data_IF_272234473068
#
_entry.id   IF_272234473068
#
_cell.length_a   1.000
_cell.length_b   1.000
_cell.length_c   1.000
_cell.angle_alpha   90.00
_cell.angle_beta   90.00
_cell.angle_gamma   90.00
#
_symmetry.space_group_name_H-M   'P 1'
#
loop_
_entity.id
_entity.type
_entity.pdbx_description
1 polymer ?
#
# COMPACT_ATOMS: atom_id res chain seq x y z
N UNK A 1 -28.03 -80.45 1.08
CA UNK A 1 -28.49 -81.34 -0.38
C UNK A 1 -28.32 -80.01 -1.48
N UNK A 2 -27.21 -80.53 -2.32
CA UNK A 2 -27.07 -78.96 -3.24
C UNK A 2 -27.99 -79.39 -4.75
N UNK A 3 -28.57 -78.10 -4.69
CA UNK A 3 -29.43 -78.27 -6.08
C UNK A 3 -28.88 -76.93 -7.28
N UNK A 4 -28.71 -76.76 -8.29
CA UNK A 4 -27.97 -76.10 -9.26
C UNK A 4 -28.74 -75.48 -10.09
N UNK A 5 -28.81 -74.16 -10.50
CA UNK A 5 -29.10 -73.45 -12.14
C UNK A 5 -29.79 -72.19 -11.32
N UNK A 6 -28.62 -71.34 -11.97
CA UNK A 6 -29.30 -70.20 -12.55
C UNK A 6 -30.55 -69.02 -12.14
N UNK A 7 -30.50 -67.51 -11.85
CA UNK A 7 -29.40 -66.97 -12.19
C UNK A 7 -29.63 -65.35 -12.13
N UNK A 8 -29.14 -64.46 -11.40
CA UNK A 8 -29.30 -63.36 -11.93
C UNK A 8 -28.35 -61.99 -11.28
N UNK A 9 -27.44 -61.52 -11.58
CA UNK A 9 -26.87 -59.82 -11.86
C UNK A 9 -27.23 -59.02 -10.95
N UNK A 10 -26.28 -58.57 -10.28
CA UNK A 10 -26.31 -56.97 -9.29
C UNK A 10 -25.92 -56.88 -8.19
N UNK A 11 -24.67 -56.60 -7.16
CA UNK A 11 -24.19 -55.18 -7.91
C UNK A 11 -22.66 -54.83 -7.27
N UNK A 12 -22.23 -53.82 -8.05
CA UNK A 12 -20.76 -53.06 -7.34
C UNK A 12 -19.97 -53.37 -6.63
N UNK A 13 -19.25 -53.74 -7.59
CA UNK A 13 -17.76 -53.54 -6.58
C UNK A 13 -17.66 -52.29 -6.63
N UNK A 14 -16.71 -51.52 -5.12
CA UNK A 14 -16.97 -50.21 -4.91
C UNK A 14 -14.70 -50.37 -4.82
N UNK A 15 -14.58 -49.91 -6.02
CA UNK A 15 -13.30 -49.45 -6.32
C UNK A 15 -12.77 -48.51 -5.44
N UNK A 16 -11.87 -48.27 -4.25
CA UNK A 16 -11.81 -46.79 -4.22
C UNK A 16 -10.56 -46.43 -4.71
N UNK A 17 -11.13 -45.17 -4.36
CA UNK A 17 -9.99 -43.49 -4.41
C UNK A 17 -8.72 -43.75 -5.16
N UNK A 18 -8.34 -42.57 -6.23
CA UNK A 18 -7.00 -42.08 -6.62
C UNK A 18 -7.39 -40.45 -6.13
N UNK A 19 -6.75 -40.23 -4.86
CA UNK A 19 -6.91 -38.59 -4.29
C UNK A 19 -6.19 -38.14 -5.42
N UNK A 20 -6.35 -37.18 -6.62
CA UNK A 20 -6.00 -36.31 -7.27
C UNK A 20 -6.53 -35.42 -6.60
N UNK A 21 -5.81 -34.17 -5.79
CA UNK A 21 -6.31 -33.06 -5.20
C UNK A 21 -7.31 -31.85 -6.19
N UNK A 22 -8.99 -31.52 -6.01
CA UNK A 22 -9.48 -31.44 -6.52
C UNK A 22 -9.10 -29.54 -5.83
N UNK A 23 -8.43 -28.88 -6.65
CA UNK A 23 -7.78 -27.74 -6.28
C UNK A 23 -9.11 -27.20 -7.27
N UNK A 24 -9.81 -26.01 -6.42
CA UNK A 24 -10.78 -25.20 -6.59
C UNK A 24 -10.08 -24.30 -7.79
N UNK A 25 -10.53 -24.29 -9.31
CA UNK A 25 -10.08 -23.42 -10.35
C UNK A 25 -9.85 -22.11 -9.70
N UNK A 26 -8.22 -21.40 -10.06
CA UNK A 26 -8.91 -19.77 -9.65
C UNK A 26 -10.62 -19.19 -10.61
N UNK A 27 -10.81 -18.14 -10.12
CA UNK A 27 -11.82 -17.70 -10.37
C UNK A 27 -11.69 -17.25 -11.70
N UNK A 28 -12.60 -17.25 -12.54
CA UNK A 28 -12.55 -16.93 -14.48
C UNK A 28 -12.19 -15.41 -14.25
N UNK A 29 -11.99 -14.40 -14.65
CA UNK A 29 -11.77 -13.56 -14.89
C UNK A 29 -12.94 -13.13 -15.39
N UNK A 30 -13.68 -12.79 -14.62
CA UNK A 30 -15.60 -12.46 -15.06
C UNK A 30 -15.26 -10.95 -15.68
N UNK A 31 -14.95 -10.47 -17.02
CA UNK A 31 -15.34 -9.46 -18.02
C UNK A 31 -14.13 -8.48 -17.74
N UNK A 32 -13.67 -8.12 -18.65
CA UNK A 32 -12.72 -6.45 -18.91
C UNK A 32 -13.36 -5.49 -17.28
N UNK A 33 -12.11 -4.97 -17.14
CA UNK A 33 -12.70 -3.70 -16.01
C UNK A 33 -13.19 -2.53 -17.08
N UNK A 34 -14.52 -2.46 -16.22
CA UNK A 34 -15.51 -1.14 -16.89
C UNK A 34 -15.35 0.01 -17.27
N UNK A 35 -15.25 0.67 -17.51
CA UNK A 35 -15.01 2.64 -17.80
C UNK A 35 -13.82 3.10 -16.43
N UNK A 36 -13.35 4.04 -16.66
CA UNK A 36 -12.18 4.47 -15.74
C UNK A 36 -13.20 5.42 -15.02
N UNK A 37 -13.07 4.73 -13.85
CA UNK A 37 -13.59 5.49 -12.97
C UNK A 37 -12.69 6.96 -12.52
N UNK A 38 -13.53 7.96 -12.14
CA UNK A 38 -12.60 9.36 -12.30
C UNK A 38 -12.03 9.44 -11.26
N UNK A 39 -10.79 10.06 -11.58
CA UNK A 39 -10.04 10.58 -10.11
C UNK A 39 -10.37 11.52 -9.35
N UNK A 40 -9.94 10.81 -7.85
CA UNK A 40 -10.24 12.11 -6.73
C UNK A 40 -9.60 12.97 -6.84
N UNK A 41 -10.54 14.00 -6.42
CA UNK A 41 -10.46 15.63 -6.57
C UNK A 41 -9.61 16.17 -5.16
N UNK A 42 -10.24 15.17 -4.04
CA UNK A 42 -9.56 15.99 -2.50
C UNK A 42 -8.19 15.59 -2.39
N UNK A 43 -7.76 16.71 -1.88
CA UNK A 43 -6.12 15.92 -1.98
C UNK A 43 -6.03 17.31 -0.39
N UNK A 44 -4.74 16.39 0.55
CA UNK A 44 -3.96 17.34 1.92
C UNK A 44 -2.59 16.81 1.70
N UNK A 45 -2.51 18.64 1.83
CA UNK A 45 -0.55 18.64 2.04
C UNK A 45 -0.51 18.33 2.92
N UNK A 46 1.00 17.64 3.31
CA UNK A 46 1.20 17.14 4.30
C UNK A 46 2.24 18.46 4.95
N UNK A 47 2.55 19.30 4.48
CA UNK A 47 3.20 20.08 4.45
C UNK A 47 3.28 21.73 4.01
N UNK A 48 2.74 22.59 5.51
CA UNK A 48 1.57 23.76 4.64
C UNK A 48 3.00 24.88 4.36
N UNK A 49 4.12 24.74 4.97
CA UNK A 49 4.92 25.35 4.96
C UNK A 49 5.97 24.97 4.03
N UNK A 50 5.66 23.91 3.18
CA UNK A 50 6.67 23.16 2.11
C UNK A 50 7.49 21.90 2.94
N UNK A 51 7.89 21.16 2.35
CA UNK A 51 8.35 19.92 2.94
C UNK A 51 9.91 20.12 3.18
N UNK A 52 10.18 19.15 4.47
CA UNK A 52 11.67 19.59 5.25
C UNK A 52 12.54 19.30 4.55
N UNK A 53 13.77 19.80 4.71
CA UNK A 53 14.91 19.12 4.36
C UNK A 53 15.03 18.77 2.77
N UNK A 54 14.43 20.19 1.63
CA UNK A 54 14.20 20.23 0.31
C UNK A 54 15.52 20.23 0.05
N UNK A 55 15.91 19.66 -0.83
CA UNK A 55 17.30 19.81 -1.59
C UNK A 55 17.68 20.80 -2.96
N UNK A 56 18.93 21.28 -3.15
CA UNK A 56 18.92 22.75 -3.87
C UNK A 56 17.69 23.10 -5.06
N UNK A 57 17.69 21.60 -5.67
CA UNK A 57 17.20 21.83 -6.73
C UNK A 57 15.88 20.58 -6.30
N UNK A 58 14.82 21.33 -6.40
CA UNK A 58 13.28 20.52 -6.37
C UNK A 58 13.24 19.60 -7.26
N UNK A 59 12.85 17.90 -6.75
CA UNK A 59 12.39 17.19 -7.84
C UNK A 59 11.07 17.73 -8.52
N UNK A 60 11.07 17.35 -9.97
CA UNK A 60 10.33 17.76 -11.02
C UNK A 60 9.13 16.62 -11.23
N UNK A 61 7.94 16.75 -10.45
CA UNK A 61 6.94 15.61 -10.15
C UNK A 61 6.78 15.05 -12.06
N UNK A 62 6.87 13.83 -12.32
CA UNK A 62 6.66 13.64 -13.53
C UNK A 62 5.16 12.40 -13.72
N UNK A 63 4.37 12.21 -14.37
CA UNK A 63 3.45 11.38 -14.37
C UNK A 63 3.87 10.39 -15.21
N UNK A 64 4.73 8.93 -15.67
CA UNK A 64 4.46 8.05 -16.44
C UNK A 64 3.10 7.29 -16.01
N UNK A 65 2.83 7.03 -17.41
CA UNK A 65 1.56 6.15 -17.99
C UNK A 65 2.48 4.78 -18.49
N UNK A 66 2.40 4.06 -17.62
CA UNK A 66 2.98 2.05 -17.64
C UNK A 66 2.21 1.23 -18.61
N UNK A 67 0.87 1.78 -18.75
CA UNK A 67 -0.20 1.09 -19.44
C UNK A 67 0.19 0.40 -20.22
N UNK A 68 0.41 -0.60 -21.02
CA UNK A 68 0.50 -1.66 -22.16
C UNK A 68 -1.24 -2.14 -22.17
N UNK A 69 -1.78 -1.10 -23.38
CA UNK A 69 -2.82 -1.13 -23.97
C UNK A 69 -4.32 -0.51 -23.08
N UNK A 70 -5.30 -0.57 -24.04
CA UNK A 70 -6.11 0.66 -23.56
C UNK A 70 -7.04 0.52 -22.73
N UNK A 71 -7.11 -0.84 -21.63
CA UNK A 71 -8.11 -1.27 -20.80
C UNK A 71 -7.44 -0.77 -19.25
N UNK A 72 -5.94 -1.04 -19.31
CA UNK A 72 -5.48 -0.85 -18.08
C UNK A 72 -4.94 0.63 -17.72
N UNK A 73 -5.05 1.06 -16.73
CA UNK A 73 -4.47 2.06 -16.17
C UNK A 73 -2.91 2.12 -14.81
N UNK A 74 -1.95 2.19 -15.49
CA UNK A 74 -0.70 1.98 -14.67
C UNK A 74 -0.13 3.51 -14.76
N UNK A 75 -0.28 4.61 -13.96
CA UNK A 75 0.31 5.40 -13.62
C UNK A 75 1.08 5.40 -12.58
N UNK A 76 2.34 5.73 -12.42
CA UNK A 76 3.82 6.21 -11.86
C UNK A 76 3.98 7.28 -11.63
N UNK A 77 3.92 8.29 -10.21
CA UNK A 77 4.69 9.60 -10.24
C UNK A 77 6.11 8.95 -9.81
N UNK A 78 6.68 10.52 -10.03
CA UNK A 78 7.94 10.51 -9.71
C UNK A 78 8.42 12.00 -9.60
N UNK A 79 9.29 11.83 -8.50
CA UNK A 79 10.24 13.20 -7.72
C UNK A 79 9.02 14.13 -7.43
N UNK A 80 8.22 13.26 -6.58
CA UNK A 80 7.54 14.12 -5.30
C UNK A 80 8.05 15.22 -4.41
N UNK A 81 8.11 16.65 -5.31
CA UNK A 81 8.69 17.78 -4.43
C UNK A 81 7.36 18.30 -3.31
N UNK A 82 5.75 17.70 -3.24
CA UNK A 82 4.92 18.52 -2.92
C UNK A 82 4.30 16.85 -1.99
N UNK A 83 4.64 16.34 -0.94
CA UNK A 83 4.04 15.21 -0.59
C UNK A 83 2.67 15.64 -0.27
N UNK A 84 1.19 14.42 -0.26
CA UNK A 84 0.34 15.19 -0.29
C UNK A 84 -0.48 13.31 0.33
N UNK A 85 -1.74 12.99 0.45
CA UNK A 85 -2.68 12.24 0.76
C UNK A 85 -3.91 12.82 -0.22
N UNK A 86 -4.01 11.95 -1.19
CA UNK A 86 -5.67 11.74 -1.73
C UNK A 86 -6.66 11.13 -1.36
N UNK A 87 -7.71 11.79 -1.13
CA UNK A 87 -8.85 10.71 -0.49
C UNK A 87 -9.74 10.22 -0.82
N UNK A 88 -9.98 9.08 -0.92
CA UNK A 88 -11.30 8.60 -1.37
C UNK A 88 -12.52 8.56 -0.07
N UNK A 89 -13.42 9.02 -0.02
CA UNK A 89 -14.31 9.06 0.66
C UNK A 89 -15.66 7.75 0.47
N UNK A 90 -15.94 6.92 0.96
CA UNK A 90 -16.64 5.57 1.22
C UNK A 90 -18.33 6.76 0.84
N UNK A 91 -19.00 6.20 -0.07
CA UNK A 91 -20.72 6.56 0.51
C UNK A 91 -21.63 6.45 1.64
N UNK A 92 -21.00 5.09 2.14
CA UNK A 92 -21.56 4.77 3.87
C UNK A 92 -20.51 4.55 4.72
N UNK A 93 -19.79 5.63 5.61
CA UNK A 93 -18.34 5.63 6.06
C UNK A 93 -18.97 4.45 7.19
N UNK A 94 -18.18 3.51 7.34
CA UNK A 94 -18.54 2.64 8.47
C UNK A 94 -17.30 3.42 9.96
N UNK A 95 -16.87 4.37 10.21
CA UNK A 95 -16.14 4.88 10.54
C UNK A 95 -14.41 4.45 11.14
N UNK A 96 -13.85 3.96 9.61
CA UNK A 96 -12.73 3.22 9.75
C UNK A 96 -11.65 3.98 9.05
N UNK A 97 -10.46 4.42 8.51
CA UNK A 97 -9.66 5.02 8.21
C UNK A 97 -8.45 3.81 7.67
N UNK A 98 -7.82 4.20 6.47
CA UNK A 98 -6.39 3.20 5.80
C UNK A 98 -5.57 4.38 5.17
N UNK A 99 -4.49 4.55 5.87
CA UNK A 99 -3.00 4.94 5.14
C UNK A 99 -2.44 4.59 4.01
N UNK A 100 -2.76 4.15 2.65
CA UNK A 100 -1.86 3.41 1.66
C UNK A 100 -0.91 3.92 1.32
N UNK A 101 0.28 3.51 1.44
CA UNK A 101 1.43 3.43 0.75
C UNK A 101 1.95 2.78 -0.08
N UNK A 102 1.63 3.13 -1.37
CA UNK A 102 1.58 2.88 -2.68
C UNK A 102 3.80 2.53 -2.97
N UNK A 103 4.00 1.55 -3.53
CA UNK A 103 5.13 0.80 -3.96
C UNK A 103 5.58 1.72 -4.88
N UNK A 104 6.74 1.13 -5.63
CA UNK A 104 7.30 1.61 -6.55
C UNK A 104 8.89 1.48 -6.19
N UNK A 105 9.22 0.79 -5.66
CA UNK A 105 11.16 0.45 -5.48
C UNK A 105 11.65 1.88 -5.00
N UNK A 106 11.34 3.02 -4.86
CA UNK A 106 11.53 4.56 -3.65
C UNK A 106 12.26 5.03 -5.56
N UNK A 107 11.39 4.39 -6.35
CA UNK A 107 11.64 5.71 -7.62
C UNK A 107 10.69 6.55 -8.05
N UNK A 108 9.50 6.05 -7.80
CA UNK A 108 8.06 6.07 -7.70
C UNK A 108 7.28 5.90 -7.11
N UNK A 109 6.32 6.50 -6.96
CA UNK A 109 4.37 5.95 -6.75
C UNK A 109 3.89 5.31 -7.71
N UNK A 110 3.69 3.87 -7.65
CA UNK A 110 2.48 3.48 -8.27
C UNK A 110 0.91 3.47 -7.76
N UNK A 111 0.78 4.91 -8.39
CA UNK A 111 -0.46 5.01 -8.30
C UNK A 111 -2.63 4.61 -8.49
N UNK A 112 -1.79 4.03 -9.63
CA UNK A 112 -3.45 3.17 -10.06
C UNK A 112 -3.01 1.66 -9.55
N UNK A 113 -2.38 1.04 -9.68
CA UNK A 113 -2.68 -0.58 -9.22
C UNK A 113 -2.25 -0.88 -7.13
N UNK A 114 -1.70 -0.04 -6.62
CA UNK A 114 -1.14 0.05 -5.57
C UNK A 114 -2.18 0.90 -4.66
N UNK A 115 -2.48 2.19 -5.43
CA UNK A 115 -3.12 3.38 -4.84
C UNK A 115 -4.23 3.10 -4.84
N UNK A 116 -4.83 3.86 -6.21
CA UNK A 116 -6.67 3.91 -6.77
C UNK A 116 -6.95 3.02 -6.69
N UNK A 117 -7.13 1.54 -7.23
CA UNK A 117 -7.70 0.31 -7.47
C UNK A 117 -8.02 -0.25 -6.10
N UNK A 118 -6.70 -0.19 -5.23
CA UNK A 118 -7.24 -0.28 -3.78
C UNK A 118 -7.59 0.29 -2.74
N UNK A 119 -8.04 1.69 -2.80
CA UNK A 119 -8.65 2.93 -2.57
C UNK A 119 -9.59 2.54 -2.97
N UNK A 120 -10.70 2.54 -4.18
CA UNK A 120 -11.87 2.29 -4.59
C UNK A 120 -12.20 1.39 -3.94
N UNK A 121 -11.59 -0.16 -4.17
CA UNK A 121 -12.18 -1.60 -3.45
C UNK A 121 -12.31 -1.55 -1.71
N UNK A 122 -11.52 -0.44 -1.45
CA UNK A 122 -11.58 -0.48 0.39
C UNK A 122 -12.86 0.93 0.58
N UNK A 123 -13.13 1.78 -0.01
CA UNK A 123 -13.88 2.57 0.02
C UNK A 123 -15.48 2.40 -0.47
N UNK A 124 -15.67 1.38 -1.02
CA UNK A 124 -16.84 0.87 -1.21
C UNK A 124 -17.68 -0.32 -0.38
N UNK A 125 -16.65 -0.60 0.69
CA UNK A 125 -16.48 -1.29 2.01
C UNK A 125 -16.56 -0.53 3.10
N UNK A 126 -17.10 0.88 2.91
CA UNK A 126 -17.11 2.01 3.79
C UNK A 126 -15.77 2.52 4.62
N UNK A 127 -14.51 1.72 4.31
CA UNK A 127 -13.53 2.67 4.45
C UNK A 127 -12.97 3.98 4.20
N UNK A 128 -12.50 5.38 5.05
CA UNK A 128 -12.22 6.54 4.25
C UNK A 128 -10.57 6.27 4.29
N UNK A 129 -10.44 6.33 2.73
CA UNK A 129 -8.32 6.12 2.31
C UNK A 129 -7.79 6.79 1.85
N UNK A 130 -7.08 7.13 2.31
CA UNK A 130 -5.74 7.83 2.08
C UNK A 130 -4.76 7.28 1.03
N UNK A 131 -4.66 7.75 0.18
CA UNK A 131 -3.37 7.28 -0.64
C UNK A 131 -2.34 8.31 -0.65
N UNK A 132 -1.12 7.88 -0.25
CA UNK A 132 -0.04 8.45 0.51
C UNK A 132 0.89 8.45 -0.96
N UNK A 133 1.25 10.51 -1.13
CA UNK A 133 2.13 10.26 -2.53
C UNK A 133 3.36 10.56 -1.43
N UNK A 134 4.39 9.75 -1.11
CA UNK A 134 5.57 9.91 -0.30
C UNK A 134 7.18 10.58 -1.03
N UNK A 135 7.69 11.23 -0.20
CA UNK A 135 8.70 11.80 -0.91
C UNK A 135 10.03 10.39 -1.08
N UNK A 136 11.12 10.42 -2.11
CA UNK A 136 11.61 9.28 -2.82
C UNK A 136 12.63 9.59 -1.99
N UNK A 137 13.41 8.58 -1.37
CA UNK A 137 14.64 8.80 -0.52
C UNK A 137 15.55 9.04 -1.61
N UNK A 138 15.44 8.70 -2.81
CA UNK A 138 17.13 9.04 -4.03
C UNK A 138 17.09 10.55 -4.20
N UNK A 139 15.55 11.33 -4.05
CA UNK A 139 15.74 12.54 -4.58
C UNK A 139 16.41 13.77 -4.09
N UNK A 140 17.31 12.93 -2.87
CA UNK A 140 17.83 13.92 -2.18
C UNK A 140 18.08 15.07 -1.06
N UNK A 141 16.61 14.51 -0.51
CA UNK A 141 16.16 14.97 0.70
C UNK A 141 17.17 15.00 1.98
N UNK A 142 17.23 15.84 2.68
CA UNK A 142 18.40 16.12 3.80
C UNK A 142 17.71 14.63 5.03
N UNK A 143 16.87 14.27 5.17
CA UNK A 143 16.47 13.35 5.86
C UNK A 143 16.54 12.12 5.25
N UNK A 144 17.33 11.94 3.67
CA UNK A 144 17.86 10.70 3.62
C UNK A 144 16.59 9.42 3.17
N UNK A 145 17.21 8.41 4.23
CA UNK A 145 16.65 6.92 4.41
C UNK A 145 15.18 7.25 4.57
N UNK A 146 15.05 8.23 5.98
CA UNK A 146 13.89 8.45 6.45
C UNK A 146 12.83 9.18 6.27
N UNK A 147 12.81 9.50 5.03
CA UNK A 147 11.90 10.65 4.42
C UNK A 147 10.54 10.29 4.14
N UNK A 148 10.68 9.16 3.66
CA UNK A 148 9.79 8.21 3.18
C UNK A 148 9.01 7.70 4.76
N UNK A 149 9.34 7.30 5.53
CA UNK A 149 8.98 7.51 6.91
C UNK A 149 8.21 8.86 7.50
N UNK A 150 8.99 9.46 7.22
CA UNK A 150 8.75 11.14 7.97
C UNK A 150 7.11 11.60 7.40
N UNK A 151 6.96 10.89 5.90
CA UNK A 151 5.83 11.80 4.99
C UNK A 151 4.47 11.00 5.50
N UNK A 152 5.06 9.03 6.07
CA UNK A 152 3.93 8.48 6.52
C UNK A 152 3.66 9.01 8.02
N UNK A 153 4.19 8.99 8.66
CA UNK A 153 4.42 9.73 10.32
C UNK A 153 3.38 10.67 10.45
N UNK A 154 3.83 11.56 9.40
CA UNK A 154 3.12 13.10 9.35
C UNK A 154 1.21 12.80 9.00
N UNK A 155 1.53 11.56 7.77
CA UNK A 155 0.32 11.56 7.10
C UNK A 155 -0.58 10.78 7.85
N UNK A 156 -0.57 9.95 8.67
CA UNK A 156 -1.21 9.43 9.64
C UNK A 156 -1.96 10.01 11.16
N UNK A 157 -0.46 11.38 11.25
CA UNK A 157 -1.05 12.18 12.26
C UNK A 157 -2.14 13.13 11.96
N UNK A 158 -1.50 13.55 10.84
CA UNK A 158 -3.26 14.29 9.69
C UNK A 158 -4.30 13.61 10.06
N UNK A 159 -4.44 12.52 9.38
CA UNK A 159 -5.58 11.25 9.37
C UNK A 159 -6.43 11.19 11.00
N UNK A 160 -5.69 11.00 11.82
CA UNK A 160 -5.99 10.88 12.98
C UNK A 160 -6.85 12.23 13.54
N UNK A 161 -6.07 13.52 13.26
CA UNK A 161 -6.29 14.75 13.57
C UNK A 161 -7.93 15.15 13.40
N UNK A 162 -7.84 14.74 11.87
CA UNK A 162 -8.67 15.28 11.09
C UNK A 162 -10.25 13.96 11.33
N UNK A 163 -9.95 13.37 12.72
CA UNK A 163 -11.53 12.30 13.02
C UNK A 163 -13.02 12.74 12.31
N UNK A 164 -12.91 14.50 13.09
CA UNK A 164 -13.83 14.80 13.26
C UNK A 164 -14.31 14.86 11.45
N UNK A 165 -14.39 15.55 10.61
CA UNK A 165 -13.90 15.78 9.55
C UNK A 165 -14.39 14.82 8.73
N UNK A 166 -13.83 13.69 8.78
CA UNK A 166 -13.99 11.85 7.87
C UNK A 166 -15.15 11.22 8.54
N UNK A 167 -15.61 11.88 9.67
CA UNK A 167 -16.51 10.73 10.59
C UNK A 167 -15.67 9.70 10.97
N UNK A 168 -14.23 9.13 10.90
CA UNK A 168 -13.62 8.09 11.45
C UNK A 168 -13.37 8.43 12.89
N UNK A 169 -12.85 7.07 13.59
CA UNK A 169 -12.75 6.77 15.17
C UNK A 169 -11.20 7.03 14.99
N UNK A 170 -10.60 7.88 15.62
CA UNK A 170 -9.41 8.53 15.88
C UNK A 170 -8.83 6.58 15.91
N UNK A 171 -8.96 5.87 16.64
CA UNK A 171 -8.56 4.30 17.31
C UNK A 171 -8.58 3.64 16.02
N UNK A 172 -9.19 3.71 15.17
CA UNK A 172 -9.38 2.48 13.94
C UNK A 172 -8.89 3.05 12.90
N UNK A 173 -7.41 3.33 12.79
CA UNK A 173 -6.81 4.28 11.26
C UNK A 173 -5.77 3.20 10.85
N UNK A 174 -5.62 2.30 10.42
CA UNK A 174 -4.87 0.75 9.34
C UNK A 174 -3.91 1.69 9.08
N UNK A 175 -2.97 1.34 8.53
CA UNK A 175 -1.81 1.45 7.61
C UNK A 175 -1.67 0.53 6.92
N UNK A 176 -1.40 0.74 5.39
CA UNK A 176 -1.25 -0.68 4.28
C UNK A 176 -0.14 -0.10 3.54
N UNK A 177 0.60 -0.96 2.96
CA UNK A 177 1.68 -0.67 1.91
C UNK A 177 2.20 -2.02 1.12
N UNK A 178 2.77 -1.52 -0.27
CA UNK A 178 2.94 -2.27 -1.23
C UNK A 178 4.43 -2.40 -1.31
N UNK A 179 5.01 -3.88 -1.61
CA UNK A 179 6.43 -3.43 -1.80
C UNK A 179 7.50 -2.46 -1.13
N UNK A 180 7.78 -1.56 -1.82
CA UNK A 180 8.74 -0.30 -1.12
C UNK A 180 7.80 0.57 0.05
N UNK A 181 6.44 0.59 -0.10
CA UNK A 181 5.40 1.08 0.52
C UNK A 181 5.37 0.19 1.18
N UNK A 182 5.55 -1.13 1.64
CA UNK A 182 5.20 -1.89 2.62
C UNK A 182 6.39 -1.95 3.42
N UNK A 183 7.52 -1.31 3.05
CA UNK A 183 8.88 -1.45 3.63
C UNK A 183 8.69 0.39 4.58
N UNK A 184 7.75 1.34 4.04
CA UNK A 184 7.13 2.59 4.91
C UNK A 184 6.28 1.96 5.53
N UNK A 185 5.38 1.01 5.26
CA UNK A 185 4.09 0.67 6.51
C UNK A 185 5.23 -0.14 7.54
N UNK A 186 5.73 -0.53 7.14
CA UNK A 186 6.60 -1.34 8.67
C UNK A 186 7.52 -1.02 9.41
N UNK A 187 8.19 0.25 8.76
CA UNK A 187 8.92 1.56 9.54
C UNK A 187 8.09 2.02 10.22
N UNK A 188 6.78 3.14 9.85
CA UNK A 188 5.71 3.32 10.31
C UNK A 188 5.64 2.42 11.50
N UNK A 189 4.66 1.43 11.47
CA UNK A 189 4.56 0.31 12.63
C UNK A 189 5.42 0.08 13.68
N UNK A 190 6.34 0.06 13.32
CA UNK A 190 7.81 -0.04 14.48
C UNK A 190 8.68 1.04 14.94
N UNK A 191 8.20 1.77 13.86
CA UNK A 191 9.45 2.88 14.60
C UNK A 191 8.68 4.34 14.46
N UNK A 192 7.24 4.30 14.82
CA UNK A 192 6.29 5.83 14.71
C UNK A 192 6.61 6.73 15.79
N UNK A 193 7.47 6.51 16.77
CA UNK A 193 7.72 7.25 17.40
C UNK A 193 9.22 7.66 17.53
N UNK A 194 9.94 7.04 16.54
CA UNK A 194 11.17 7.95 16.33
C UNK A 194 11.01 9.06 15.78
N UNK A 195 11.87 10.36 16.04
CA UNK A 195 11.82 11.61 15.46
C UNK A 195 12.71 12.26 14.68
N UNK A 196 11.69 11.67 13.20
CA UNK A 196 12.02 12.04 11.69
C UNK A 196 12.39 13.16 11.11
N UNK A 197 11.24 14.46 11.84
CA UNK A 197 11.05 15.55 11.45
C UNK A 197 10.92 15.95 12.87
N UNK A 198 10.79 17.43 12.84
CA UNK A 198 10.38 18.45 13.76
C UNK A 198 9.39 18.94 13.66
N UNK A 199 8.57 18.64 15.08
CA UNK A 199 7.24 18.65 14.89
C UNK A 199 6.47 20.32 13.87
N UNK A 200 5.34 20.08 13.45
CA UNK A 200 5.19 21.71 12.84
C UNK A 200 3.48 22.12 13.60
N UNK A 201 2.71 21.16 14.03
CA UNK A 201 1.56 21.82 14.36
C UNK A 201 0.86 20.87 15.54
N UNK A 202 -0.69 21.36 15.92
CA UNK A 202 -0.83 20.59 16.84
C UNK A 202 -1.36 18.69 16.21
N UNK A 203 -0.91 18.47 15.08
CA UNK A 203 -1.17 17.39 14.71
C UNK A 203 0.13 16.33 15.05
N UNK A 204 0.80 17.21 15.28
CA UNK A 204 2.24 16.01 15.76
C UNK A 204 2.26 15.83 16.95
N UNK A 205 1.39 16.03 17.95
CA UNK A 205 0.69 15.97 19.02
C UNK A 205 -0.08 14.58 19.48
N UNK A 206 -0.52 14.04 18.05
CA UNK A 206 -1.43 12.20 18.54
C UNK A 206 -0.04 11.96 17.59
N UNK A 207 -0.26 10.67 18.25
CA UNK A 207 0.30 9.35 17.81
C UNK A 207 0.29 8.78 16.16
N UNK A 208 1.74 8.80 15.57
CA UNK A 208 1.67 8.02 14.52
C UNK A 208 1.88 6.43 14.21
N UNK A 209 1.12 5.81 15.16
CA UNK A 209 1.00 4.22 15.38
C UNK A 209 -0.08 3.95 14.49
N UNK A 210 0.14 2.90 13.60
CA UNK A 210 -1.52 2.41 13.10
C UNK A 210 -1.73 1.26 14.08
N UNK A 211 -3.72 1.78 14.01
CA UNK A 211 -3.75 0.53 14.83
C UNK A 211 -3.98 -1.05 13.80
N UNK A 212 -3.43 -0.93 12.97
CA UNK A 212 -3.45 -2.28 12.35
C UNK A 212 -2.85 -1.89 10.98
N UNK A 213 -1.35 -2.70 10.88
CA UNK A 213 -0.60 -2.44 9.80
C UNK A 213 -0.49 -3.80 8.92
N UNK A 214 -1.26 -3.65 7.23
CA UNK A 214 -1.25 -4.50 6.38
C UNK A 214 0.35 -4.25 5.54
N UNK A 215 1.09 -5.37 5.51
CA UNK A 215 2.34 -5.69 4.85
C UNK A 215 2.13 -6.66 3.58
N UNK A 216 1.79 -6.02 2.28
CA UNK A 216 1.36 -6.73 0.80
C UNK A 216 3.15 -6.65 0.56
N UNK A 217 3.65 -8.16 0.50
CA UNK A 217 4.93 -8.49 -0.65
C UNK A 217 6.04 -7.30 -0.05
N UNK A 218 5.92 -7.08 0.95
CA UNK A 218 6.82 -5.72 1.42
C UNK A 218 8.25 -6.16 1.09
N UNK A 219 9.01 -5.17 1.08
CA UNK A 219 10.46 -5.14 1.13
C UNK A 219 11.00 -5.07 2.56
N UNK A 220 11.42 -6.21 3.16
CA UNK A 220 11.38 -6.18 4.32
C UNK A 220 13.35 -6.12 4.76
N UNK A 221 14.09 -6.76 4.07
CA UNK A 221 15.79 -6.71 4.50
C UNK A 221 16.13 -5.91 3.62
N UNK A 222 16.91 -5.31 4.17
CA UNK A 222 18.40 -4.34 2.96
C UNK A 222 19.61 -5.38 3.43
N UNK A 223 19.81 -6.25 3.70
CA UNK A 223 20.61 -6.99 4.05
C UNK A 223 20.89 -7.78 2.76
N UNK A 224 22.08 -8.00 2.73
CA UNK A 224 22.50 -9.28 1.06
C UNK A 224 22.49 -10.80 2.25
N UNK A 225 22.44 -11.68 1.17
CA UNK A 225 21.57 -11.22 -0.15
C UNK A 225 20.67 -11.75 -0.34
N UNK A 226 19.12 -10.95 1.00
CA UNK A 226 17.85 -11.36 0.92
C UNK A 226 16.99 -10.06 0.16
N UNK A 227 18.48 -8.83 0.24
CA UNK A 227 18.06 -7.32 0.01
C UNK A 227 17.54 -7.55 -1.65
N UNK A 228 15.87 -6.69 -1.85
CA UNK A 228 15.66 -5.95 -3.23
C UNK A 228 16.77 -4.97 -3.55
N UNK A 229 17.64 -5.43 -4.98
CA UNK A 229 18.67 -4.44 -5.17
C UNK A 229 18.58 -3.52 -5.44
N UNK A 230 17.70 -2.53 -6.10
CA UNK A 230 17.30 -1.32 -6.67
C UNK A 230 16.61 -0.93 -5.66
N UNK A 231 15.95 -1.43 -4.53
CA UNK A 231 15.12 -0.70 -3.49
C UNK A 231 16.31 -0.94 -2.18
N UNK A 232 17.34 -1.26 -1.95
CA UNK A 232 18.29 -0.88 -1.06
C UNK A 232 19.16 0.21 -1.40
N UNK A 233 19.16 0.08 -2.85
CA UNK A 233 20.43 1.05 -3.50
C UNK A 233 19.95 2.37 -3.52
N UNK A 234 18.50 2.78 -3.38
CA UNK A 234 17.95 3.97 -3.86
C UNK A 234 17.44 4.37 -2.14
N UNK A 235 17.34 3.44 -1.04
CA UNK A 235 16.77 3.70 -0.07
C UNK A 235 18.36 4.05 0.83
N UNK A 236 19.34 3.34 0.49
CA UNK A 236 20.53 3.35 1.55
C UNK A 236 21.94 3.79 1.04
N UNK A 237 21.44 4.09 -0.64
CA UNK A 237 23.30 4.32 -1.25
C UNK A 237 23.80 2.90 -1.70
N UNK A 238 24.45 3.45 -2.54
CA UNK A 238 25.75 2.24 -2.91
C UNK A 238 26.78 1.72 -1.71
N UNK A 239 27.01 2.27 -0.69
CA UNK A 239 27.70 1.96 0.02
C UNK A 239 27.26 2.24 1.77
N UNK A 240 26.28 2.45 2.07
CA UNK A 240 26.22 2.65 3.27
C UNK A 240 26.99 1.98 4.57
N UNK A 241 26.60 3.11 5.52
CA UNK A 241 27.13 2.38 6.77
C UNK A 241 26.58 1.81 7.44
N UNK A 242 27.61 0.85 8.07
CA UNK A 242 26.90 -0.24 9.51
C UNK A 242 25.92 0.23 10.17
N UNK A 243 25.37 1.58 10.79
CA UNK A 243 24.44 2.35 11.20
C UNK A 243 23.30 2.34 10.58
N UNK A 244 22.64 1.97 9.19
CA UNK A 244 21.94 2.86 8.33
C UNK A 244 21.65 0.94 7.59
#
# INVERSE_FOLDING_TARGET
>A
MIDRRSAILGSLAVGLSASGDAQTPPPAQVGGRGPRQPDPTETIDLWPAGAPGAPRNLPVEIVEDRATGAAATDRAVHGIARPRMVVFRPAKPNGSAVLVMPGGGYVRIVVDREGYEIARWLADRGWTVFVLFYRLPGDGWAAGPDVALSDAQRGLRLVRSSATRFGIHPDRVAAMGFSAGGHVCADLATRFAQPTYAPVDAADRVSARPDVAALLYAVQSMALPLAHPGSRALLLGPSPTPAL
#
